data_IF_779356857276
#
_entry.id   IF_779356857276
#
_cell.length_a   1.000
_cell.length_b   1.000
_cell.length_c   1.000
_cell.angle_alpha   90.00
_cell.angle_beta   90.00
_cell.angle_gamma   90.00
#
_symmetry.space_group_name_H-M   'P 1'
#
loop_
_entity.id
_entity.type
_entity.pdbx_description
1 polymer ?
#
# COMPACT_ATOMS: atom_id res chain seq x y z
N UNK A 1 -10.46 13.27 -12.62
CA UNK A 1 -9.70 12.83 -11.42
C UNK A 1 -10.57 11.31 -11.30
N UNK A 2 -10.35 10.47 -10.89
CA UNK A 2 -10.58 9.23 -10.94
C UNK A 2 -10.58 8.45 -9.38
N UNK A 3 -12.06 8.35 -8.85
CA UNK A 3 -12.20 7.99 -7.56
C UNK A 3 -12.46 6.79 -7.71
N UNK A 4 -12.10 5.39 -6.83
CA UNK A 4 -12.48 4.38 -6.70
C UNK A 4 -12.33 3.62 -5.52
N UNK A 5 -13.32 2.83 -5.50
CA UNK A 5 -13.06 2.07 -4.05
C UNK A 5 -12.85 0.82 -4.28
N UNK A 6 -11.71 -0.48 -3.52
CA UNK A 6 -11.79 -1.67 -4.23
C UNK A 6 -12.19 -2.39 -2.39
N UNK A 7 -12.59 -2.74 -2.40
CA UNK A 7 -12.86 -3.90 -0.96
C UNK A 7 -11.25 -4.93 -1.02
N UNK A 8 -10.76 -4.64 -0.06
CA UNK A 8 -9.12 -5.41 0.09
C UNK A 8 -9.67 -7.17 1.00
N UNK A 9 -9.75 -8.26 1.08
CA UNK A 9 -10.35 -9.19 1.27
C UNK A 9 -9.13 -10.59 1.07
N UNK A 10 -8.03 -10.58 1.91
CA UNK A 10 -7.33 -11.70 2.71
C UNK A 10 -8.05 -12.68 3.93
N UNK A 11 -7.64 -13.85 4.28
CA UNK A 11 -7.37 -14.17 5.63
C UNK A 11 -7.46 -13.86 6.58
N UNK A 12 -8.37 -13.56 7.50
CA UNK A 12 -8.36 -12.66 8.75
C UNK A 12 -9.34 -11.11 8.02
N UNK A 13 -9.02 -10.40 8.05
CA UNK A 13 -9.56 -9.51 6.84
C UNK A 13 -10.36 -8.99 7.29
N UNK A 14 -10.90 -7.61 8.34
CA UNK A 14 -11.87 -7.48 8.51
C UNK A 14 -12.90 -6.63 7.85
N UNK A 15 -14.15 -6.12 7.82
CA UNK A 15 -15.15 -6.03 7.31
C UNK A 15 -15.04 -4.18 6.14
N UNK A 16 -13.84 -3.70 6.84
CA UNK A 16 -13.99 -2.07 7.12
C UNK A 16 -12.96 -2.10 5.81
N UNK A 17 -12.02 -3.21 5.37
CA UNK A 17 -10.83 -3.33 4.75
C UNK A 17 -10.81 -2.82 3.71
N UNK A 18 -10.25 -1.69 2.88
CA UNK A 18 -10.16 -1.06 1.62
C UNK A 18 -9.09 -0.13 0.84
N UNK A 19 -8.98 -0.44 -0.15
CA UNK A 19 -8.28 0.68 -1.03
C UNK A 19 -8.93 1.67 -1.93
N UNK A 20 -8.54 2.65 -1.26
CA UNK A 20 -9.59 4.13 -1.82
C UNK A 20 -8.03 4.86 -2.60
N UNK A 21 -8.77 4.62 -3.93
CA UNK A 21 -7.61 5.04 -5.15
C UNK A 21 -8.21 6.41 -5.57
N UNK A 22 -7.23 7.58 -5.79
CA UNK A 22 -7.13 8.55 -6.39
C UNK A 22 -6.71 8.80 -8.23
N UNK A 23 -6.69 9.16 -8.83
CA UNK A 23 -6.43 8.73 -10.06
C UNK A 23 -6.39 10.38 -10.87
N UNK A 24 -5.00 10.90 -11.15
CA UNK A 24 -4.99 12.05 -12.38
C UNK A 24 -5.27 11.70 -13.76
N UNK A 25 -5.78 12.14 -14.60
CA UNK A 25 -5.95 11.64 -16.09
C UNK A 25 -4.53 12.27 -16.24
N UNK A 26 -4.26 11.80 -17.69
CA UNK A 26 -3.07 12.12 -18.25
C UNK A 26 -2.82 13.74 -18.47
N UNK A 27 -2.13 14.02 -19.04
CA UNK A 27 -1.85 15.56 -19.79
C UNK A 27 -0.97 15.44 -21.03
N UNK A 28 -1.87 15.87 -22.33
CA UNK A 28 -0.87 16.00 -23.27
C UNK A 28 -0.36 17.59 -22.99
N UNK A 29 -0.78 18.39 -22.81
CA UNK A 29 -0.30 19.70 -22.27
C UNK A 29 1.38 19.64 -21.67
N UNK A 30 0.97 18.85 -20.71
CA UNK A 30 2.08 18.35 -20.39
C UNK A 30 3.40 17.30 -20.02
N UNK A 31 2.85 16.87 -21.21
CA UNK A 31 3.30 14.96 -21.84
C UNK A 31 3.64 14.69 -20.78
N UNK A 32 2.53 14.17 -20.02
CA UNK A 32 2.53 13.32 -18.93
C UNK A 32 1.31 12.24 -19.60
N UNK A 33 1.85 10.81 -20.17
CA UNK A 33 0.92 9.38 -20.04
C UNK A 33 0.94 9.13 -18.96
N UNK A 34 1.56 9.02 -18.00
CA UNK A 34 1.50 7.60 -17.17
C UNK A 34 1.92 8.77 -15.81
N UNK A 35 1.69 8.59 -14.72
CA UNK A 35 2.26 8.92 -13.15
C UNK A 35 2.77 7.77 -12.47
N UNK A 36 3.43 8.36 -11.26
CA UNK A 36 3.84 7.15 -10.35
C UNK A 36 2.85 7.15 -9.54
N UNK A 37 2.72 6.40 -8.49
CA UNK A 37 1.71 6.01 -7.75
C UNK A 37 2.57 5.57 -6.52
N UNK A 38 1.55 6.44 -5.09
CA UNK A 38 2.02 6.04 -3.98
C UNK A 38 0.93 5.91 -3.13
N UNK A 39 1.27 4.56 -2.64
CA UNK A 39 0.23 3.58 -1.64
C UNK A 39 0.61 4.14 -0.17
N UNK A 40 -0.21 4.51 0.17
CA UNK A 40 -0.38 5.22 1.86
C UNK A 40 -0.89 4.56 2.77
N UNK A 41 0.03 3.75 3.79
CA UNK A 41 0.04 2.79 4.87
C UNK A 41 -0.28 4.10 6.41
N UNK A 42 -1.70 4.63 6.55
CA UNK A 42 -1.66 5.17 7.39
C UNK A 42 -1.29 4.50 9.12
N UNK A 43 -0.69 5.83 10.19
CA UNK A 43 -0.47 5.11 11.18
C UNK A 43 -1.82 4.53 11.89
N UNK A 44 -1.70 4.53 13.41
CA UNK A 44 -2.79 4.40 14.65
C UNK A 44 -2.49 3.10 15.66
N UNK A 45 -1.49 2.71 15.77
CA UNK A 45 -0.51 1.49 16.02
C UNK A 45 -1.62 0.33 16.21
N UNK A 46 -1.68 0.05 15.07
CA UNK A 46 -2.29 -1.42 14.89
C UNK A 46 -3.96 -1.29 15.41
N UNK A 47 -4.20 -0.27 16.23
CA UNK A 47 -5.57 0.12 16.70
C UNK A 47 -6.94 0.74 15.78
N UNK A 48 -6.56 1.93 14.86
CA UNK A 48 -7.24 1.93 13.53
C UNK A 48 -6.29 2.71 12.64
N UNK A 49 -6.87 3.11 11.55
CA UNK A 49 -6.00 3.40 10.48
C UNK A 49 -6.58 5.39 10.66
N UNK A 50 -5.12 6.10 10.61
CA UNK A 50 -5.10 7.39 11.09
C UNK A 50 -5.91 8.07 9.85
N UNK A 51 -6.61 9.11 10.20
CA UNK A 51 -7.18 9.97 9.26
C UNK A 51 -6.58 11.02 8.58
N UNK A 52 -5.64 11.48 9.51
CA UNK A 52 -4.62 12.77 9.66
C UNK A 52 -3.87 11.83 8.26
N UNK A 53 -3.46 10.98 8.25
CA UNK A 53 -2.32 10.23 7.50
C UNK A 53 -2.31 9.40 6.14
N UNK A 54 -4.13 9.83 5.99
CA UNK A 54 -4.94 9.30 4.72
C UNK A 54 -4.93 10.56 3.63
N UNK A 55 -6.39 11.18 3.77
CA UNK A 55 -7.08 12.06 2.67
C UNK A 55 -6.14 13.09 2.89
N UNK A 56 -5.25 13.80 3.66
CA UNK A 56 -4.91 14.84 3.53
C UNK A 56 -3.22 14.73 3.09
N UNK A 57 -2.65 13.47 3.64
CA UNK A 57 -1.25 13.10 2.32
C UNK A 57 -1.33 12.84 1.43
N UNK A 58 -2.56 12.33 1.26
CA UNK A 58 -2.76 11.91 -0.42
C UNK A 58 -3.08 13.11 -1.23
N UNK A 59 -3.75 14.13 -0.70
CA UNK A 59 -3.97 15.78 -1.16
C UNK A 59 -2.68 16.49 -1.55
N UNK A 60 -1.32 16.27 -1.18
CA UNK A 60 -0.38 16.59 -1.00
C UNK A 60 0.61 16.31 -2.12
N UNK A 61 0.58 14.96 -1.76
CA UNK A 61 1.28 14.00 -3.15
C UNK A 61 0.19 14.35 -4.54
N UNK A 62 -0.61 14.27 -4.54
CA UNK A 62 -1.46 14.59 -5.98
C UNK A 62 -1.34 16.05 -5.99
N UNK A 63 -1.36 16.71 -5.28
CA UNK A 63 -0.54 18.39 -5.96
C UNK A 63 0.74 18.81 -6.18
N UNK A 64 1.45 17.33 -6.74
CA UNK A 64 2.87 17.05 -7.03
C UNK A 64 2.62 16.15 -8.14
N UNK A 65 1.62 15.94 -8.97
CA UNK A 65 1.29 15.34 -9.83
C UNK A 65 1.16 13.63 -9.84
N UNK A 66 1.51 13.19 -8.29
CA UNK A 66 1.68 11.64 -8.23
C UNK A 66 0.17 11.00 -8.25
N UNK A 67 -0.32 9.89 -8.42
CA UNK A 67 -1.42 8.97 -7.97
C UNK A 67 -1.62 8.43 -7.32
N UNK A 68 -2.58 8.36 -5.49
CA UNK A 68 -2.28 7.97 -4.89
C UNK A 68 -3.47 7.13 -4.79
N UNK A 69 -2.91 5.81 -3.52
CA UNK A 69 -4.02 5.22 -3.03
C UNK A 69 -3.86 4.77 -1.30
N UNK A 70 -4.84 4.62 -0.73
CA UNK A 70 -4.98 4.69 0.47
C UNK A 70 -5.56 3.29 0.86
N UNK A 71 -4.56 2.78 1.64
CA UNK A 71 -5.02 1.35 2.29
C UNK A 71 -5.37 1.60 3.68
N UNK A 72 -6.71 1.10 3.96
CA UNK A 72 -7.40 0.99 5.38
C UNK A 72 -7.44 -0.28 5.90
N UNK A 73 -5.93 -0.84 6.58
CA UNK A 73 -6.21 -1.95 6.72
C UNK A 73 -6.71 -2.67 7.55
N UNK A 74 -6.57 -3.99 8.29
CA UNK A 74 -7.40 -4.72 9.08
C UNK A 74 -6.37 -4.48 9.88
N UNK A 75 -6.66 -3.35 11.63
CA UNK A 75 -5.84 -2.99 12.49
C UNK A 75 -6.63 -4.28 14.11
N UNK A 76 -5.99 -4.24 15.17
CA UNK A 76 -6.74 -5.45 16.16
C UNK A 76 -7.79 -5.63 16.09
N UNK A 77 -8.64 -6.90 16.61
CA UNK A 77 -8.27 -7.49 16.50
C UNK A 77 -7.63 -8.87 15.76
N UNK A 78 -7.63 -8.37 14.41
CA UNK A 78 -6.93 -8.65 13.14
C UNK A 78 -5.00 -8.51 14.12
N UNK A 79 -4.52 -10.16 13.38
CA UNK A 79 -3.54 -10.86 13.61
C UNK A 79 -2.26 -10.81 12.58
N UNK A 80 -1.00 -10.87 12.49
CA UNK A 80 -0.30 -11.50 11.59
C UNK A 80 -0.48 -12.46 11.16
N UNK A 81 -0.78 -12.80 9.55
CA UNK A 81 0.28 -11.98 8.18
C UNK A 81 -0.86 -10.86 7.77
N UNK A 82 -2.32 -10.99 8.51
CA UNK A 82 -3.78 -10.13 7.19
C UNK A 82 -3.05 -9.05 7.14
N UNK A 83 -3.01 -8.22 7.40
CA UNK A 83 -2.65 -6.58 7.12
C UNK A 83 -1.03 -6.11 5.89
N UNK A 84 -0.45 -7.55 6.33
CA UNK A 84 0.54 -7.49 5.06
C UNK A 84 0.20 -8.20 3.74
N UNK A 85 -1.12 -8.75 3.99
CA UNK A 85 -1.49 -9.62 3.03
C UNK A 85 -2.25 -8.59 2.13
N UNK A 86 -3.37 -8.07 2.61
CA UNK A 86 -3.61 -6.82 2.24
C UNK A 86 -2.65 -5.73 1.74
N UNK A 87 -1.62 -5.60 2.65
CA UNK A 87 -0.59 -4.40 1.77
C UNK A 87 -0.41 -4.93 0.10
N UNK A 88 0.04 -6.42 0.48
CA UNK A 88 0.40 -7.23 -1.28
C UNK A 88 -0.81 -6.95 -1.78
N UNK A 89 -2.60 -7.49 -1.89
CA UNK A 89 -3.20 -7.27 -2.39
C UNK A 89 -3.20 -6.01 -2.91
N UNK A 90 -3.17 -5.30 -2.15
CA UNK A 90 -3.30 -3.69 -2.96
C UNK A 90 -2.42 -3.60 -4.04
N UNK A 91 -1.08 -3.55 -3.92
CA UNK A 91 -0.18 -3.62 -5.08
C UNK A 91 -0.63 -3.87 -6.11
N UNK A 92 -0.83 -5.83 -6.13
CA UNK A 92 -1.95 -6.22 -7.19
C UNK A 92 -3.00 -5.83 -7.83
N UNK A 93 -3.59 -5.38 -6.98
CA UNK A 93 -5.23 -4.34 -7.63
C UNK A 93 -4.40 -2.99 -8.24
N UNK A 94 -3.75 -2.45 -7.62
CA UNK A 94 -2.89 -1.24 -8.37
C UNK A 94 -2.68 -1.91 -10.06
N UNK A 95 -2.00 -2.94 -9.83
CA UNK A 95 -1.17 -3.51 -11.27
C UNK A 95 -1.91 -4.07 -12.36
N UNK A 96 -2.84 -4.80 -12.01
CA UNK A 96 -3.45 -5.24 -12.44
C UNK A 96 -4.45 -4.29 -13.34
N UNK A 97 -4.67 -3.05 -12.97
CA UNK A 97 -5.46 -1.84 -13.29
C UNK A 97 -4.70 -0.88 -13.84
N UNK A 98 -3.13 -0.77 -13.52
CA UNK A 98 -2.38 -0.03 -13.90
C UNK A 98 -2.08 0.65 -15.67
N UNK A 99 -2.73 0.06 -16.59
CA UNK A 99 -2.98 0.39 -17.80
C UNK A 99 -4.01 1.13 -17.86
N UNK A 100 -5.45 0.56 -17.07
CA UNK A 100 -6.74 1.92 -17.52
C UNK A 100 -6.39 2.76 -16.48
N UNK A 101 -5.66 3.06 -15.78
CA UNK A 101 -5.53 4.19 -14.47
C UNK A 101 -4.22 4.82 -14.91
N UNK A 102 -3.52 4.59 -16.28
CA UNK A 102 -2.26 5.37 -16.57
C UNK A 102 -1.20 5.62 -15.52
N UNK A 103 -1.61 4.28 -14.67
CA UNK A 103 -0.05 4.15 -13.95
C UNK A 103 0.93 3.64 -14.01
N UNK A 104 2.14 4.62 -13.80
CA UNK A 104 3.48 3.51 -14.50
C UNK A 104 3.96 2.42 -13.27
N UNK A 105 3.67 1.33 -13.83
CA UNK A 105 3.79 -0.17 -12.82
C UNK A 105 5.00 0.08 -11.86
N UNK A 106 6.07 0.53 -13.05
CA UNK A 106 7.21 0.49 -12.15
C UNK A 106 7.39 1.58 -11.41
N UNK A 107 6.95 2.48 -10.97
CA UNK A 107 6.84 3.34 -10.04
C UNK A 107 5.75 3.57 -8.88
N UNK A 108 5.45 2.42 -8.61
CA UNK A 108 4.42 2.05 -7.28
C UNK A 108 5.53 2.32 -5.75
N UNK A 109 5.17 3.18 -5.23
CA UNK A 109 5.85 3.06 -3.87
C UNK A 109 5.47 3.06 -2.77
N UNK A 110 5.31 2.62 -1.97
CA UNK A 110 4.82 2.58 -0.40
C UNK A 110 5.11 3.66 0.57
N UNK A 111 4.38 4.46 1.06
CA UNK A 111 4.53 5.36 2.01
C UNK A 111 3.96 4.72 3.26
N UNK A 112 4.24 4.93 4.19
CA UNK A 112 4.25 4.33 5.62
C UNK A 112 4.40 5.33 6.51
N UNK A 113 3.12 5.82 7.70
CA UNK A 113 3.84 6.07 8.79
C UNK A 113 3.32 5.18 10.12
N UNK A 114 4.53 5.67 11.11
CA UNK A 114 4.46 5.37 12.78
C UNK A 114 4.29 3.67 12.66
N UNK A 115 2.89 3.21 12.60
CA UNK A 115 2.72 1.73 12.65
C UNK A 115 2.14 1.21 11.31
N UNK A 116 1.66 2.26 9.99
CA UNK A 116 1.75 1.74 8.89
C UNK A 116 3.24 2.17 8.07
N UNK A 117 4.04 2.48 8.83
CA UNK A 117 5.94 2.69 8.72
C UNK A 117 6.23 1.17 8.77
N UNK A 118 5.71 0.75 10.01
CA UNK A 118 5.98 -0.64 9.92
C UNK A 118 5.59 -1.80 9.41
N UNK A 119 4.17 -1.54 8.92
CA UNK A 119 3.92 -2.46 8.05
C UNK A 119 4.84 -2.59 6.40
N UNK A 120 4.76 -1.15 5.98
CA UNK A 120 5.07 -1.01 4.87
C UNK A 120 7.15 -1.70 4.69
N UNK A 121 7.45 -1.58 5.74
CA UNK A 121 9.33 -1.76 6.01
C UNK A 121 8.75 -3.60 5.83
N UNK A 122 8.05 -4.24 7.30
CA UNK A 122 7.74 -5.21 7.10
C UNK A 122 7.54 -6.32 5.97
N UNK A 123 7.07 -5.40 4.89
CA UNK A 123 6.03 -5.85 3.60
C UNK A 123 7.63 -6.10 2.47
N UNK A 124 8.15 -4.39 2.45
CA UNK A 124 9.04 -4.21 1.47
C UNK A 124 10.32 -5.95 1.95
N UNK A 125 10.47 -5.95 3.10
CA UNK A 125 11.66 -7.31 3.46
C UNK A 125 10.86 -8.56 3.30
N UNK A 126 9.17 -8.92 3.53
CA UNK A 126 8.82 -9.74 3.11
C UNK A 126 8.51 -10.58 1.74
N UNK A 127 7.77 -9.40 0.90
CA UNK A 127 6.87 -9.24 -0.58
C UNK A 127 7.70 -10.57 -0.64
N UNK A 128 8.47 -11.27 -0.93
CA UNK A 128 9.20 -12.51 -1.90
C UNK A 128 8.80 -13.41 -1.07
N UNK A 129 8.95 -13.53 0.31
CA UNK A 129 8.54 -14.77 1.02
C UNK A 129 7.48 -16.05 0.78
N UNK A 130 7.68 -17.29 0.90
CA UNK A 130 6.62 -18.01 0.36
C UNK A 130 5.53 -17.82 0.59
N UNK A 131 5.00 -17.77 1.65
CA UNK A 131 3.67 -17.29 2.48
C UNK A 131 3.29 -16.04 1.95
N UNK A 132 3.98 -15.32 1.45
CA UNK A 132 2.90 -13.89 1.04
C UNK A 132 2.82 -14.45 -0.32
N UNK A 133 3.56 -14.81 -1.17
CA UNK A 133 3.50 -15.64 -2.06
C UNK A 133 2.50 -16.23 -2.93
N UNK A 134 2.82 -17.47 -1.69
CA UNK A 134 1.56 -18.54 -1.95
C UNK A 134 0.34 -18.28 -1.51
N UNK A 135 -0.43 -17.23 -0.41
CA UNK A 135 -1.55 -16.49 -0.42
C UNK A 135 -1.86 -15.50 -1.32
N UNK A 136 -0.80 -14.69 -1.71
CA UNK A 136 -1.84 -13.32 -3.19
C UNK A 136 -1.55 -14.11 -4.30
N UNK A 137 -0.65 -15.40 -4.85
CA UNK A 137 -0.45 -15.76 -6.05
C UNK A 137 -0.61 -17.01 -6.27
N UNK A 138 -0.81 -17.56 -5.26
CA UNK A 138 -1.45 -19.21 -5.04
C UNK A 138 0.02 -20.18 -5.73
N UNK A 139 -0.13 -21.73 -6.40
CA UNK A 139 1.28 -22.56 -6.81
C UNK A 139 1.38 -21.74 -8.42
N UNK A 140 1.22 -20.08 -8.29
CA UNK A 140 2.04 -19.55 -9.94
C UNK A 140 3.29 -19.84 -9.83
N UNK A 141 3.87 -19.50 -10.95
CA UNK A 141 5.64 -19.58 -11.04
C UNK A 141 6.30 -18.52 -10.15
N UNK A 142 7.38 -18.68 -9.96
CA UNK A 142 8.11 -17.46 -9.26
C UNK A 142 8.21 -16.17 -9.99
N UNK A 143 8.16 -16.45 -10.95
CA UNK A 143 8.36 -15.04 -12.28
C UNK A 143 7.36 -13.92 -12.02
N UNK A 144 6.24 -14.81 -11.63
CA UNK A 144 4.95 -13.90 -10.84
C UNK A 144 5.05 -13.18 -9.80
N UNK A 145 6.56 -13.93 -8.69
CA UNK A 145 6.20 -12.98 -7.44
C UNK A 145 6.76 -11.92 -8.19
N UNK A 146 7.57 -11.17 -8.72
CA UNK A 146 7.74 -9.68 -8.84
C UNK A 146 6.58 -8.82 -9.47
N UNK A 147 5.29 -8.99 -9.49
CA UNK A 147 4.19 -8.10 -9.40
C UNK A 147 4.01 -8.22 -8.51
N UNK A 148 4.63 -8.54 -6.72
CA UNK A 148 4.00 -8.11 -5.40
C UNK A 148 5.40 -7.38 -5.27
N UNK A 149 6.23 -6.81 -5.96
CA UNK A 149 7.86 -5.99 -5.24
C UNK A 149 7.26 -4.76 -5.22
N UNK A 150 7.07 -3.61 -4.26
CA UNK A 150 7.11 -2.38 -4.61
C UNK A 150 8.52 -1.31 -5.14
N UNK A 151 8.20 -1.03 -5.37
CA UNK A 151 9.63 -0.04 -6.66
C UNK A 151 10.09 1.29 -5.77
N UNK A 152 9.67 1.23 -4.50
CA UNK A 152 10.20 2.19 -3.70
C UNK A 152 9.46 2.18 -2.63
N UNK A 153 9.86 2.83 -1.55
CA UNK A 153 9.65 2.88 0.21
C UNK A 153 9.82 4.24 0.65
N UNK A 154 8.83 4.46 1.52
CA UNK A 154 9.18 6.06 2.19
C UNK A 154 8.95 5.98 3.38
N UNK A 155 9.57 6.40 4.77
CA UNK A 155 9.24 5.50 6.05
C UNK A 155 9.27 6.41 6.96
N UNK A 156 8.21 7.17 7.16
CA UNK A 156 7.81 8.12 8.19
C UNK A 156 7.81 7.60 9.64
N UNK A 157 8.81 8.24 10.26
CA UNK A 157 8.59 7.62 11.96
C UNK A 157 8.23 6.44 12.06
N UNK A 158 8.42 5.37 11.66
CA UNK A 158 8.34 3.71 11.48
C UNK A 158 8.55 3.27 13.05
N UNK A 159 7.62 2.47 13.49
CA UNK A 159 8.27 1.89 14.66
C UNK A 159 8.73 0.40 14.44
N UNK A 160 9.80 0.57 14.16
CA UNK A 160 10.78 -0.66 13.78
C UNK A 160 12.25 -1.17 14.64
N UNK A 161 12.01 -0.37 15.75
CA UNK A 161 13.14 -0.62 16.93
C UNK A 161 12.73 -1.82 17.79
N UNK A 162 13.45 -2.27 17.80
CA UNK A 162 13.23 -3.65 19.29
C UNK A 162 13.77 -3.61 20.09
N UNK A 163 15.13 -2.27 20.25
CA UNK A 163 15.23 -1.97 21.86
C UNK A 163 15.34 -1.56 22.69
N UNK A 164 16.02 -0.21 23.38
CA UNK A 164 15.92 0.35 24.66
C UNK A 164 14.37 1.16 24.28
N UNK A 165 14.39 1.73 22.91
CA UNK A 165 13.44 2.70 22.12
C UNK A 165 12.35 1.92 21.69
N UNK A 166 12.25 0.75 21.84
CA UNK A 166 10.85 -0.18 21.22
C UNK A 166 9.34 0.51 21.80
N UNK A 167 8.60 0.66 21.16
CA UNK A 167 7.08 1.12 21.73
C UNK A 167 6.82 -0.39 21.63
N UNK A 168 6.37 -0.69 23.17
CA UNK A 168 5.86 -1.83 23.80
C UNK A 168 4.79 -2.03 24.06
N UNK A 169 3.30 -1.85 23.72
CA UNK A 169 1.86 -2.09 23.56
C UNK A 169 1.39 -2.89 23.53
#
# INVERSE_FOLDING_TARGET
>A
MIYKEFRISEEGSLDYTKLNVYIQEPSESLSISKRPLILLCPGGAYSYTSDREAEPLAFAFMAKGLNVAILRYSCAPAVFPTSLLELGRSILTIRENAKEWEVDENAIIIEGCSAGGHLAASYACMWKRDFVSKALLGDKEDSSKEKLRPNGLMLCYPVITSGKFAHRG
#
